data_IF_991686436422
#
_entry.id   IF_991686436422
#
_cell.length_a   1.000
_cell.length_b   1.000
_cell.length_c   1.000
_cell.angle_alpha   90.00
_cell.angle_beta   90.00
_cell.angle_gamma   90.00
#
_symmetry.space_group_name_H-M   'P 1'
#
loop_
_entity.id
_entity.type
_entity.pdbx_description
1 polymer ?
#
# COMPACT_ATOMS: atom_id res chain seq x y z
N UNK A 1 -58.34 -87.08 -82.28
CA UNK A 1 -59.24 -86.21 -81.90
C UNK A 1 -59.18 -85.74 -80.19
N UNK A 2 -60.23 -86.16 -79.83
CA UNK A 2 -60.64 -86.16 -78.30
C UNK A 2 -59.30 -86.51 -77.27
N UNK A 3 -58.39 -87.35 -77.30
CA UNK A 3 -57.20 -87.74 -76.82
C UNK A 3 -56.17 -86.88 -76.55
N UNK A 4 -55.97 -85.96 -77.98
CA UNK A 4 -55.28 -85.05 -78.87
C UNK A 4 -55.25 -83.71 -77.50
N UNK A 5 -56.85 -83.33 -77.71
CA UNK A 5 -56.77 -82.53 -77.09
C UNK A 5 -57.30 -82.27 -75.35
N UNK A 6 -57.41 -83.62 -75.08
CA UNK A 6 -56.85 -83.53 -73.48
C UNK A 6 -55.43 -83.67 -72.86
N UNK A 7 -54.67 -84.02 -74.14
CA UNK A 7 -52.80 -83.87 -73.44
C UNK A 7 -52.43 -82.42 -73.91
N UNK A 8 -53.64 -81.32 -74.70
CA UNK A 8 -53.10 -80.16 -74.92
C UNK A 8 -53.62 -79.81 -73.91
N UNK A 9 -54.53 -79.80 -73.70
CA UNK A 9 -55.47 -79.49 -71.93
C UNK A 9 -54.13 -79.30 -70.74
N UNK A 10 -54.03 -80.47 -71.02
CA UNK A 10 -53.30 -80.91 -69.66
C UNK A 10 -51.83 -80.44 -69.51
N UNK A 11 -51.03 -80.09 -71.01
CA UNK A 11 -49.89 -79.36 -71.19
C UNK A 11 -50.10 -77.90 -71.01
N UNK A 12 -51.61 -77.57 -71.24
CA UNK A 12 -51.73 -75.50 -70.75
C UNK A 12 -51.61 -75.43 -69.51
N UNK A 13 -52.14 -76.10 -68.88
CA UNK A 13 -52.91 -76.26 -67.43
C UNK A 13 -51.79 -76.52 -66.92
N UNK A 14 -50.34 -77.32 -66.95
CA UNK A 14 -48.78 -77.47 -66.44
C UNK A 14 -48.79 -75.89 -66.89
N UNK A 15 -48.27 -74.85 -67.96
CA UNK A 15 -48.04 -73.74 -68.80
C UNK A 15 -47.92 -72.89 -67.83
N UNK A 16 -49.62 -72.63 -67.67
CA UNK A 16 -50.47 -71.72 -66.73
C UNK A 16 -49.85 -71.78 -65.22
N UNK A 17 -49.79 -72.94 -64.80
CA UNK A 17 -49.39 -72.84 -63.36
C UNK A 17 -48.01 -72.84 -62.95
N UNK A 18 -47.34 -72.63 -63.94
CA UNK A 18 -45.51 -72.15 -64.11
C UNK A 18 -45.46 -71.39 -64.58
N UNK A 19 -46.23 -70.09 -65.32
CA UNK A 19 -46.38 -68.90 -65.41
C UNK A 19 -46.85 -68.21 -64.10
N UNK A 20 -48.40 -68.39 -63.38
CA UNK A 20 -48.70 -67.69 -61.92
C UNK A 20 -47.40 -67.72 -61.53
N UNK A 21 -46.88 -69.24 -60.91
CA UNK A 21 -45.21 -69.05 -59.83
C UNK A 21 -44.04 -68.50 -60.64
N UNK A 22 -44.13 -67.92 -61.24
CA UNK A 22 -42.84 -66.77 -62.21
C UNK A 22 -43.35 -65.53 -62.01
N UNK A 23 -44.94 -65.39 -61.85
CA UNK A 23 -45.16 -64.11 -61.30
C UNK A 23 -45.51 -63.85 -59.76
N UNK A 24 -45.84 -64.56 -59.53
CA UNK A 24 -45.79 -64.76 -57.64
C UNK A 24 -44.33 -64.71 -57.42
N UNK A 25 -43.33 -65.32 -58.13
CA UNK A 25 -42.41 -64.95 -57.87
C UNK A 25 -41.59 -63.91 -58.05
N UNK A 26 -41.67 -62.76 -59.26
CA UNK A 26 -41.84 -61.95 -59.75
C UNK A 26 -42.24 -60.62 -59.18
N UNK A 27 -43.38 -60.99 -58.40
CA UNK A 27 -43.99 -59.96 -57.64
C UNK A 27 -43.64 -59.49 -55.98
N UNK A 28 -43.19 -60.63 -55.57
CA UNK A 28 -42.41 -61.30 -54.42
C UNK A 28 -40.91 -60.29 -54.52
N UNK A 29 -40.01 -60.53 -55.57
CA UNK A 29 -38.81 -59.90 -55.97
C UNK A 29 -39.32 -58.29 -55.83
N UNK A 30 -40.02 -57.72 -56.68
CA UNK A 30 -40.97 -56.47 -56.36
C UNK A 30 -40.84 -55.65 -55.36
N UNK A 31 -41.43 -56.26 -54.93
CA UNK A 31 -41.58 -56.21 -52.96
C UNK A 31 -40.60 -55.67 -52.45
N UNK A 32 -39.57 -56.64 -52.50
CA UNK A 32 -38.15 -57.30 -52.01
C UNK A 32 -37.67 -55.81 -52.37
N UNK A 33 -37.05 -55.85 -53.68
CA UNK A 33 -36.67 -54.38 -54.47
C UNK A 33 -37.02 -53.19 -53.57
N UNK A 34 -38.68 -52.89 -53.51
CA UNK A 34 -38.73 -51.48 -53.27
C UNK A 34 -38.57 -51.11 -51.66
N UNK A 35 -38.57 -52.71 -50.67
CA UNK A 35 -38.57 -52.62 -49.65
C UNK A 35 -37.29 -51.67 -48.84
N UNK A 36 -36.58 -52.71 -49.90
CA UNK A 36 -34.87 -52.33 -50.02
C UNK A 36 -34.64 -50.67 -50.24
N UNK A 37 -35.17 -50.52 -51.23
CA UNK A 37 -35.30 -49.27 -51.65
C UNK A 37 -36.01 -48.07 -50.70
N UNK A 38 -36.56 -48.36 -49.97
CA UNK A 38 -36.98 -47.25 -49.32
C UNK A 38 -36.22 -47.59 -47.59
N UNK A 39 -35.32 -48.92 -47.62
CA UNK A 39 -34.46 -48.90 -46.01
C UNK A 39 -33.74 -47.74 -46.46
N UNK A 40 -33.10 -48.09 -47.72
CA UNK A 40 -31.76 -47.79 -48.37
C UNK A 40 -31.82 -46.24 -48.40
N UNK A 41 -33.15 -45.36 -48.67
CA UNK A 41 -33.36 -43.99 -48.77
C UNK A 41 -33.24 -43.67 -47.03
N UNK A 42 -33.99 -43.88 -45.91
CA UNK A 42 -34.16 -44.10 -44.50
C UNK A 42 -33.08 -44.10 -43.87
N UNK A 43 -32.00 -44.85 -44.51
CA UNK A 43 -30.47 -44.90 -44.10
C UNK A 43 -29.50 -43.58 -44.64
N UNK A 44 -29.81 -43.49 -45.88
CA UNK A 44 -29.37 -42.32 -46.43
C UNK A 44 -29.62 -40.92 -45.70
N UNK A 45 -30.87 -40.50 -45.74
CA UNK A 45 -31.20 -39.18 -44.66
C UNK A 45 -31.04 -39.57 -43.07
N UNK A 46 -30.88 -40.61 -42.52
CA UNK A 46 -30.37 -40.66 -41.42
C UNK A 46 -28.69 -40.19 -41.36
N UNK A 47 -28.11 -40.63 -42.50
CA UNK A 47 -26.43 -40.47 -42.46
C UNK A 47 -26.20 -39.39 -42.71
N UNK A 48 -27.16 -38.88 -43.44
CA UNK A 48 -27.06 -36.84 -43.60
C UNK A 48 -27.08 -36.59 -42.87
N UNK A 49 -28.31 -36.55 -41.77
CA UNK A 49 -28.42 -35.47 -40.24
C UNK A 49 -27.48 -36.11 -39.60
N UNK A 50 -27.04 -37.05 -39.65
CA UNK A 50 -25.67 -37.71 -38.19
C UNK A 50 -24.46 -37.01 -39.07
N UNK A 51 -24.29 -36.68 -40.12
CA UNK A 51 -22.96 -35.92 -40.67
C UNK A 51 -23.35 -34.42 -40.39
N UNK A 52 -23.94 -33.69 -40.58
CA UNK A 52 -24.88 -32.60 -39.84
C UNK A 52 -24.78 -32.22 -38.76
N UNK A 53 -24.75 -33.05 -37.73
CA UNK A 53 -24.77 -32.74 -36.31
C UNK A 53 -23.11 -33.26 -35.88
N UNK A 54 -22.69 -34.08 -36.55
CA UNK A 54 -21.26 -34.05 -36.12
C UNK A 54 -20.27 -32.82 -36.81
N UNK A 55 -20.37 -32.52 -37.54
CA UNK A 55 -20.04 -31.25 -38.20
C UNK A 55 -20.39 -29.90 -37.45
N UNK A 56 -21.68 -30.04 -36.72
CA UNK A 56 -21.76 -28.84 -35.80
C UNK A 56 -21.07 -28.88 -34.25
N UNK A 57 -21.66 -30.15 -33.86
CA UNK A 57 -20.40 -30.46 -32.81
C UNK A 57 -19.52 -30.15 -32.76
N UNK A 58 -18.12 -30.50 -33.63
CA UNK A 58 -16.90 -30.51 -34.70
C UNK A 58 -16.80 -28.58 -34.37
N UNK A 59 -17.50 -28.15 -35.01
CA UNK A 59 -17.78 -26.60 -34.99
C UNK A 59 -17.78 -26.08 -33.42
N UNK A 60 -18.82 -26.44 -32.67
CA UNK A 60 -19.17 -25.95 -31.06
C UNK A 60 -17.74 -26.32 -30.46
N UNK A 61 -17.08 -27.63 -30.56
CA UNK A 61 -15.74 -28.06 -29.92
C UNK A 61 -14.76 -27.18 -30.07
N UNK A 62 -14.42 -26.71 -31.68
CA UNK A 62 -13.57 -25.71 -31.58
C UNK A 62 -13.80 -24.51 -30.95
N UNK A 63 -14.81 -24.02 -31.29
CA UNK A 63 -15.23 -22.54 -30.65
C UNK A 63 -14.73 -22.75 -28.75
N UNK A 64 -14.95 -23.20 -28.44
CA UNK A 64 -15.03 -23.84 -27.04
C UNK A 64 -13.27 -23.85 -26.72
N UNK A 65 -12.41 -24.80 -27.37
CA UNK A 65 -11.65 -24.60 -27.43
C UNK A 65 -10.61 -23.35 -27.53
N UNK A 66 -11.23 -22.44 -28.83
CA UNK A 66 -9.96 -21.06 -28.96
C UNK A 66 -10.60 -20.65 -27.52
N UNK A 67 -12.51 -20.42 -27.03
CA UNK A 67 -12.33 -19.78 -26.13
C UNK A 67 -11.62 -19.71 -24.40
N UNK A 68 -11.10 -20.99 -24.49
CA UNK A 68 -10.14 -22.00 -23.48
C UNK A 68 -9.02 -21.46 -23.43
N UNK A 69 -8.47 -21.04 -24.92
CA UNK A 69 -6.90 -20.99 -25.50
C UNK A 69 -6.95 -19.16 -24.78
N UNK A 70 -8.17 -18.52 -25.19
CA UNK A 70 -8.37 -17.10 -25.07
C UNK A 70 -8.22 -16.60 -23.39
N UNK A 71 -9.02 -18.23 -22.36
CA UNK A 71 -9.21 -17.52 -21.06
C UNK A 71 -7.80 -17.94 -20.29
N UNK A 72 -6.79 -18.84 -20.95
CA UNK A 72 -5.30 -19.32 -20.24
C UNK A 72 -5.09 -18.43 -20.71
N UNK A 73 -4.78 -17.38 -22.00
CA UNK A 73 -3.71 -16.75 -22.00
C UNK A 73 -4.04 -15.33 -21.03
N UNK A 74 -5.36 -14.94 -20.76
CA UNK A 74 -5.81 -14.11 -19.40
C UNK A 74 -5.68 -13.89 -18.49
N UNK A 75 -5.37 -15.52 -18.24
CA UNK A 75 -5.17 -16.22 -16.64
C UNK A 75 -3.46 -16.00 -16.83
N UNK A 76 -2.75 -16.55 -17.75
CA UNK A 76 -1.67 -16.11 -17.63
C UNK A 76 -0.71 -14.85 -17.61
N UNK A 77 -1.41 -13.99 -18.30
CA UNK A 77 -0.78 -12.65 -18.07
C UNK A 77 -0.88 -12.08 -17.04
N UNK A 78 -2.29 -12.53 -16.31
CA UNK A 78 -2.71 -11.87 -15.11
C UNK A 78 -1.49 -12.52 -13.80
N UNK A 79 -1.33 -13.54 -14.02
CA UNK A 79 -0.65 -14.47 -12.89
C UNK A 79 0.67 -13.49 -12.91
N UNK A 80 0.91 -13.45 -14.71
CA UNK A 80 2.69 -12.65 -14.86
C UNK A 80 2.18 -11.45 -13.91
N UNK A 81 1.09 -10.46 -13.47
CA UNK A 81 1.26 -8.75 -13.26
C UNK A 81 1.44 -9.38 -11.78
N UNK A 82 0.59 -10.09 -11.61
CA UNK A 82 0.72 -10.46 -9.70
C UNK A 82 2.12 -10.84 -9.59
N UNK A 83 2.73 -11.42 -9.81
CA UNK A 83 4.08 -11.97 -9.37
C UNK A 83 5.06 -10.42 -9.20
N UNK A 84 4.63 -9.59 -10.67
CA UNK A 84 5.55 -8.37 -10.61
C UNK A 84 4.98 -7.49 -9.57
N UNK A 85 3.84 -7.42 -9.36
CA UNK A 85 3.28 -6.61 -8.00
C UNK A 85 3.91 -7.54 -6.81
N UNK A 86 3.67 -8.60 -6.42
CA UNK A 86 4.48 -9.23 -5.33
C UNK A 86 5.66 -8.24 -4.83
N UNK A 87 6.89 -8.60 -6.25
CA UNK A 87 8.37 -8.17 -6.29
C UNK A 87 7.73 -6.34 -5.87
N UNK A 88 7.45 -6.16 -6.80
CA UNK A 88 7.37 -4.69 -5.91
C UNK A 88 6.85 -4.74 -4.33
N UNK A 89 5.87 -4.81 -3.92
CA UNK A 89 5.28 -4.80 -2.58
C UNK A 89 6.91 -5.13 -1.69
N UNK A 90 7.34 -6.47 -2.25
CA UNK A 90 8.43 -6.66 -1.24
C UNK A 90 9.78 -5.69 -1.33
N UNK A 91 10.20 -5.25 -2.33
CA UNK A 91 11.05 -3.74 -2.64
C UNK A 91 10.93 -2.71 -1.91
N UNK A 92 9.13 -2.18 -1.54
CA UNK A 92 8.88 -1.45 -1.43
C UNK A 92 8.83 -1.71 0.33
N UNK A 93 8.53 -2.79 0.96
CA UNK A 93 8.49 -3.33 2.63
C UNK A 93 10.18 -2.67 2.62
N UNK A 94 10.93 -3.21 2.02
CA UNK A 94 12.54 -3.11 2.08
C UNK A 94 12.80 -2.05 2.49
N UNK A 95 12.37 -1.13 1.68
CA UNK A 95 13.39 0.55 1.37
C UNK A 95 12.33 1.19 2.37
N UNK A 96 10.89 0.89 2.61
CA UNK A 96 9.86 0.92 4.35
C UNK A 96 11.24 0.88 5.29
N UNK A 97 11.32 -0.10 5.69
CA UNK A 97 12.10 -0.84 6.95
C UNK A 97 13.32 -0.29 6.81
N UNK A 98 14.11 0.38 5.89
CA UNK A 98 15.31 1.20 5.80
C UNK A 98 15.05 3.02 6.47
N UNK A 99 14.20 3.16 5.86
CA UNK A 99 13.82 4.28 5.97
C UNK A 99 13.29 4.69 7.87
N UNK A 100 12.63 3.73 8.03
CA UNK A 100 11.77 3.11 9.77
C UNK A 100 13.12 3.65 10.54
N UNK A 101 14.33 2.74 10.52
CA UNK A 101 15.59 2.65 10.89
C UNK A 101 16.44 3.65 10.84
N UNK A 102 16.62 4.42 9.63
CA UNK A 102 17.20 5.50 9.35
C UNK A 102 16.49 6.69 10.22
N UNK A 103 15.30 7.08 10.35
CA UNK A 103 14.20 7.96 11.22
C UNK A 103 14.29 7.69 12.47
N UNK A 104 14.44 6.40 13.10
CA UNK A 104 14.68 5.85 14.56
C UNK A 104 16.04 6.58 15.15
N UNK A 105 17.16 6.50 14.40
CA UNK A 105 18.14 7.22 15.20
C UNK A 105 18.53 8.46 14.76
N UNK A 106 17.33 9.38 13.73
CA UNK A 106 17.50 10.69 13.25
C UNK A 106 16.96 10.78 14.83
N UNK A 107 15.48 10.60 15.50
CA UNK A 107 14.61 11.01 16.35
C UNK A 107 15.63 10.79 17.97
N UNK A 108 16.45 9.92 18.03
CA UNK A 108 17.12 9.43 18.95
C UNK A 108 18.21 10.24 18.87
N UNK A 109 18.79 11.41 17.80
CA UNK A 109 19.90 12.13 17.91
C UNK A 109 19.00 13.68 18.14
N UNK A 110 17.75 13.87 17.73
CA UNK A 110 17.13 15.18 17.79
C UNK A 110 16.99 15.40 19.39
N UNK A 111 16.54 13.97 20.14
CA UNK A 111 16.49 13.75 21.74
C UNK A 111 17.59 13.89 22.44
N UNK A 112 18.78 13.74 22.22
CA UNK A 112 20.01 14.16 23.09
C UNK A 112 20.65 15.41 22.60
N UNK A 113 20.34 16.33 21.54
CA UNK A 113 20.63 17.83 21.13
C UNK A 113 19.43 18.77 21.79
N UNK A 114 18.43 18.17 21.62
CA UNK A 114 17.55 18.75 22.95
C UNK A 114 17.85 18.96 24.17
N UNK A 115 17.80 17.96 24.81
CA UNK A 115 18.56 18.10 26.17
C UNK A 115 19.55 18.52 26.59
N UNK A 116 20.88 18.63 25.71
CA UNK A 116 21.73 19.60 25.50
C UNK A 116 21.86 20.96 25.64
N UNK A 117 20.44 21.03 24.70
CA UNK A 117 20.20 22.71 24.63
C UNK A 117 20.15 23.00 25.50
N UNK A 118 18.65 22.54 25.85
CA UNK A 118 18.39 22.22 27.74
C UNK A 118 19.17 23.21 28.73
N UNK A 119 19.67 21.98 28.36
CA UNK A 119 21.08 21.99 29.75
C UNK A 119 22.16 23.32 29.60
N UNK A 120 22.07 23.51 28.37
CA UNK A 120 22.89 24.84 28.21
C UNK A 120 21.81 25.56 28.94
N UNK A 121 20.64 26.29 28.37
CA UNK A 121 20.09 27.44 28.62
C UNK A 121 19.54 27.06 29.85
N UNK A 122 19.76 26.01 30.56
CA UNK A 122 19.52 26.27 32.35
C UNK A 122 20.87 26.76 33.11
N UNK A 123 22.35 26.43 32.78
CA UNK A 123 23.60 26.97 32.71
C UNK A 123 23.55 28.45 32.28
N UNK A 124 23.05 28.97 31.45
CA UNK A 124 23.10 30.36 30.85
C UNK A 124 22.33 30.76 31.68
N UNK A 125 21.32 30.62 31.89
CA UNK A 125 20.14 31.31 33.06
C UNK A 125 20.77 31.50 34.51
N UNK A 126 21.41 30.88 35.10
CA UNK A 126 21.89 30.53 36.20
C UNK A 126 23.34 31.39 36.36
N UNK A 127 23.82 31.49 35.28
CA UNK A 127 25.42 32.59 35.26
C UNK A 127 24.50 33.82 35.17
N UNK A 128 23.58 34.56 34.11
CA UNK A 128 23.17 35.37 34.42
C UNK A 128 22.44 36.06 35.89
N UNK A 129 21.57 35.23 36.28
CA UNK A 129 21.33 35.47 37.63
C UNK A 129 22.15 35.80 38.52
N UNK A 130 23.68 34.78 38.81
CA UNK A 130 24.66 34.92 39.27
C UNK A 130 25.45 36.46 38.71
N UNK A 131 25.31 36.64 37.70
CA UNK A 131 25.46 38.51 37.05
C UNK A 131 24.41 39.53 38.32
N UNK A 132 23.36 39.10 37.90
CA UNK A 132 22.91 40.62 38.32
C UNK A 132 22.75 40.34 40.01
N UNK A 133 23.19 39.06 40.46
CA UNK A 133 23.35 38.93 42.12
C UNK A 133 24.77 40.00 42.48
N UNK A 134 25.82 39.29 41.57
CA UNK A 134 27.43 39.96 41.54
C UNK A 134 27.08 41.69 41.89
N UNK A 135 26.16 42.17 40.92
CA UNK A 135 26.54 43.31 40.44
C UNK A 135 25.77 43.75 41.23
N UNK A 136 24.56 43.81 41.92
CA UNK A 136 23.90 44.11 43.45
C UNK A 136 24.82 44.65 44.43
N UNK A 137 25.85 43.72 44.60
CA UNK A 137 26.69 43.52 45.55
C UNK A 137 28.00 44.54 45.79
N UNK A 138 27.95 44.95 44.14
CA UNK A 138 28.67 46.09 43.50
C UNK A 138 28.37 47.93 44.18
N UNK A 139 29.64 48.14 44.70
CA UNK A 139 29.05 50.02 45.18
C UNK A 139 28.96 50.74 43.72
N UNK A 140 27.63 51.36 43.85
CA UNK A 140 27.33 52.01 42.82
C UNK A 140 27.65 53.44 42.39
N UNK A 141 29.23 53.66 42.76
CA UNK A 141 30.38 54.79 42.43
C UNK A 141 30.80 54.47 41.62
N UNK A 142 31.97 53.64 41.64
CA UNK A 142 33.13 52.72 41.13
C UNK A 142 32.32 50.92 40.51
N UNK A 143 31.62 50.79 40.36
CA UNK A 143 30.75 49.64 39.82
C UNK A 143 31.88 48.45 39.39
N UNK A 144 32.31 48.59 40.99
CA UNK A 144 33.49 47.04 40.94
C UNK A 144 34.04 46.44 41.92
N UNK A 145 34.27 47.47 43.06
CA UNK A 145 34.41 47.48 44.63
C UNK A 145 33.29 46.76 44.90
N UNK A 146 33.19 45.73 46.09
CA UNK A 146 32.19 45.02 47.02
C UNK A 146 31.56 46.38 47.62
N UNK A 147 30.31 46.37 48.52
CA UNK A 147 29.62 47.46 49.58
C UNK A 147 30.47 47.22 50.35
N UNK A 148 31.12 47.85 50.97
CA UNK A 148 31.65 47.38 52.91
C UNK A 148 31.69 48.48 53.68
N UNK A 149 30.50 49.28 53.13
CA UNK A 149 30.45 50.68 53.94
C UNK A 149 29.14 51.08 53.75
N UNK A 150 28.33 51.10 55.09
CA UNK A 150 26.95 51.74 54.86
C UNK A 150 26.60 53.66 55.71
N UNK A 151 25.92 53.82 54.83
CA UNK A 151 26.15 55.84 55.73
C UNK A 151 24.54 55.31 56.72
N UNK A 152 24.43 55.39 57.94
CA UNK A 152 23.52 55.09 59.07
C UNK A 152 22.51 56.11 58.54
N UNK A 153 22.70 57.43 58.03
CA UNK A 153 21.58 58.35 58.07
C UNK A 153 20.62 57.86 57.00
N UNK A 154 20.99 57.38 56.09
CA UNK A 154 20.26 57.20 54.87
C UNK A 154 20.18 55.73 54.36
N UNK A 155 20.84 54.45 54.81
CA UNK A 155 21.15 53.66 54.90
C UNK A 155 21.62 52.62 53.92
N UNK A 156 22.63 53.84 52.51
CA UNK A 156 22.95 53.78 51.21
C UNK A 156 24.02 53.06 51.46
N UNK A 157 24.37 52.11 50.96
CA UNK A 157 25.78 51.22 50.69
C UNK A 157 27.01 51.39 49.69
N UNK A 158 27.98 51.33 49.83
CA UNK A 158 29.16 51.90 48.78
C UNK A 158 30.32 51.22 49.34
N UNK A 159 31.60 51.30 48.46
CA UNK A 159 32.94 50.47 48.85
C UNK A 159 33.18 51.95 49.86
N UNK A 160 34.11 51.26 50.77
CA UNK A 160 35.05 51.79 51.44
C UNK A 160 35.78 53.24 50.79
N UNK A 161 36.81 52.89 49.58
CA UNK A 161 37.52 53.96 49.27
C UNK A 161 36.80 54.70 48.86
N UNK A 162 35.50 54.68 48.44
CA UNK A 162 34.26 55.73 47.41
C UNK A 162 34.01 56.85 48.79
N UNK A 163 33.40 56.14 49.36
CA UNK A 163 32.66 57.15 50.69
C UNK A 163 33.71 57.94 51.58
N UNK A 164 35.12 57.11 51.88
CA UNK A 164 36.08 58.13 52.14
C UNK A 164 36.62 59.24 51.37
N UNK A 165 36.50 59.37 49.87
CA UNK A 165 36.89 60.26 49.24
C UNK A 165 35.35 61.36 48.77
N UNK A 166 34.30 61.13 49.16
CA UNK A 166 33.26 62.27 49.09
C UNK A 166 33.86 62.60 50.47
N UNK A 167 33.64 62.03 51.20
CA UNK A 167 33.92 62.69 52.96
C UNK A 167 35.42 64.13 52.86
N UNK A 168 36.41 63.46 52.22
CA UNK A 168 37.24 64.39 52.13
C UNK A 168 36.97 65.40 51.38
N UNK A 169 36.51 65.29 50.01
CA UNK A 169 36.34 66.49 49.12
C UNK A 169 35.06 67.25 49.65
N UNK A 170 35.02 67.35 51.19
CA UNK A 170 33.72 68.23 51.75
C UNK A 170 32.39 68.09 51.34
N UNK A 171 32.36 67.22 50.16
CA UNK A 171 30.83 67.02 49.62
C UNK A 171 29.90 65.99 50.58
N UNK A 172 29.90 66.61 51.65
CA UNK A 172 29.04 65.10 52.78
C UNK A 172 27.78 65.25 52.30
N UNK A 173 27.51 64.72 50.89
CA UNK A 173 25.91 64.57 50.21
C UNK A 173 26.38 63.24 49.96
N UNK A 174 25.11 62.34 50.52
CA UNK A 174 25.27 60.91 49.98
C UNK A 174 25.06 60.69 48.21
N UNK A 175 25.83 60.21 47.42
CA UNK A 175 25.78 60.18 45.97
C UNK A 175 24.35 59.70 45.42
N UNK A 176 23.57 58.35 46.28
CA UNK A 176 22.65 57.98 45.94
C UNK A 176 20.94 58.95 46.58
N UNK A 177 21.33 59.64 47.23
CA UNK A 177 19.89 60.16 47.96
C UNK A 177 20.18 61.95 48.49
N UNK A 178 21.37 62.32 48.00
CA UNK A 178 21.94 64.03 48.69
C UNK A 178 21.67 64.00 50.40
N UNK A 179 21.29 62.89 50.93
CA UNK A 179 21.36 63.25 52.33
C UNK A 179 22.81 63.68 52.72
N UNK A 180 22.75 64.67 53.98
CA UNK A 180 23.92 65.06 54.75
C UNK A 180 24.59 64.04 55.56
N UNK A 181 25.97 63.65 55.25
CA UNK A 181 26.34 62.71 56.57
C UNK A 181 27.54 63.18 57.26
N UNK A 182 27.47 63.02 58.54
CA UNK A 182 29.44 62.89 58.95
C UNK A 182 30.19 62.15 58.55
N UNK A 183 31.33 61.76 59.29
CA UNK A 183 32.38 60.55 59.73
C UNK A 183 31.80 59.61 60.16
N UNK A 184 31.47 60.15 61.56
CA UNK A 184 30.79 59.35 62.21
C UNK A 184 29.60 58.20 61.75
N UNK A 185 28.78 58.84 60.70
CA UNK A 185 27.87 58.69 60.24
C UNK A 185 27.89 57.32 59.41
N UNK A 186 29.48 56.86 58.69
CA UNK A 186 29.91 55.96 58.05
C UNK A 186 30.47 54.15 59.23
N UNK A 187 29.73 53.16 58.80
CA UNK A 187 29.84 52.15 59.34
C UNK A 187 30.39 50.84 58.69
N UNK A 188 31.29 49.90 58.85
CA UNK A 188 31.50 49.13 58.14
C UNK A 188 30.20 47.93 57.92
N UNK A 189 30.33 47.67 57.12
CA UNK A 189 29.30 46.17 56.97
C UNK A 189 30.11 44.84 56.08
N UNK A 190 29.36 43.94 56.56
CA UNK A 190 29.74 42.37 55.78
C UNK A 190 28.96 41.52 55.33
N UNK A 191 28.63 41.61 54.42
CA UNK A 191 27.91 41.15 53.46
C UNK A 191 28.40 39.80 53.00
#
# INVERSE_FOLDING_TARGET
MEKEIQQANTSLDFYNMKAARIEDQLRFCSDQVQKLGEERFQKSVSLENTQKRLSDMRRSSHQANESLEDSQFKIERSRAALLELQIEIERERFKKKRIEEELEVARRKVVLLQAKTEGNSMIERLQEELREYREILKCSICLDRPKEVVITKCYHLFCNPCVHKVTENRHRKCPVCAASFGANDVKPVYI
#
